data_IF_398688863948
#
_entry.id   IF_398688863948
#
_cell.length_a   1.000
_cell.length_b   1.000
_cell.length_c   1.000
_cell.angle_alpha   90.00
_cell.angle_beta   90.00
_cell.angle_gamma   90.00
#
_symmetry.space_group_name_H-M   'P 1'
#
loop_
_entity.id
_entity.type
_entity.pdbx_description
1 polymer ?
#
# COMPACT_ATOMS: atom_id res chain seq x y z
N UNK A 1 38.68 -35.02 15.28
CA UNK A 1 39.78 -34.66 16.55
C UNK A 1 39.72 -35.41 17.99
N UNK A 2 40.56 -35.72 18.74
CA UNK A 2 40.37 -36.40 20.10
C UNK A 2 39.99 -35.80 20.90
N UNK A 3 39.78 -36.13 22.23
CA UNK A 3 39.86 -35.51 23.36
C UNK A 3 40.69 -34.48 23.74
N UNK A 4 41.86 -34.76 23.59
CA UNK A 4 42.81 -34.12 24.65
C UNK A 4 42.71 -32.65 23.29
N UNK A 5 42.53 -32.47 22.18
CA UNK A 5 42.63 -31.44 21.43
C UNK A 5 41.51 -30.58 21.42
N UNK A 6 40.50 -31.27 22.01
CA UNK A 6 39.47 -30.44 22.35
C UNK A 6 39.06 -29.55 23.76
N UNK A 7 39.79 -30.78 24.69
CA UNK A 7 40.71 -29.98 26.01
C UNK A 7 41.32 -28.76 25.55
N UNK A 8 42.10 -28.80 25.36
CA UNK A 8 43.00 -27.73 24.38
C UNK A 8 42.52 -26.71 23.85
N UNK A 9 41.64 -26.80 22.94
CA UNK A 9 40.64 -25.61 22.53
C UNK A 9 39.93 -25.39 23.83
N UNK A 10 38.82 -25.88 24.60
CA UNK A 10 38.11 -25.35 25.30
C UNK A 10 38.84 -24.25 26.25
N UNK A 11 40.20 -24.87 26.76
CA UNK A 11 41.07 -24.32 27.45
C UNK A 11 41.36 -22.97 26.75
N UNK A 12 41.85 -22.85 25.84
CA UNK A 12 42.10 -21.59 24.76
C UNK A 12 40.77 -20.61 24.42
N UNK A 13 39.71 -20.79 24.31
CA UNK A 13 38.61 -20.52 24.01
C UNK A 13 37.96 -20.07 25.33
N UNK A 14 38.18 -20.55 26.77
CA UNK A 14 37.86 -19.54 28.19
C UNK A 14 39.20 -18.83 28.24
N UNK A 15 40.39 -18.48 27.87
CA UNK A 15 41.41 -17.55 28.18
C UNK A 15 40.77 -16.43 27.41
N UNK A 16 40.45 -16.16 26.34
CA UNK A 16 40.06 -15.49 25.33
C UNK A 16 38.96 -14.92 25.99
N UNK A 17 38.16 -16.05 26.10
CA UNK A 17 36.36 -15.15 26.83
C UNK A 17 36.50 -14.28 28.19
N UNK A 18 38.00 -14.62 29.24
CA UNK A 18 38.06 -13.80 29.96
C UNK A 18 38.67 -12.87 30.35
N UNK A 19 39.38 -12.33 28.82
CA UNK A 19 40.14 -11.40 28.90
C UNK A 19 39.47 -10.23 27.56
N UNK A 20 38.62 -10.98 26.63
CA UNK A 20 37.57 -9.94 26.13
C UNK A 20 36.41 -9.84 26.84
N UNK A 21 35.91 -10.28 27.81
CA UNK A 21 34.35 -10.14 28.61
C UNK A 21 34.86 -9.45 29.94
N UNK A 22 35.82 -8.58 30.29
CA UNK A 22 36.34 -8.08 31.67
C UNK A 22 34.82 -7.01 31.89
N UNK A 23 34.49 -7.88 33.15
CA UNK A 23 33.07 -6.70 33.89
C UNK A 23 31.66 -7.35 33.38
N UNK A 24 31.53 -7.99 32.62
CA UNK A 24 30.68 -8.42 32.47
C UNK A 24 30.55 -9.83 31.46
N UNK A 25 29.20 -10.59 31.90
CA UNK A 25 29.42 -12.03 30.90
C UNK A 25 28.96 -12.00 30.03
N UNK A 26 30.03 -12.79 28.79
CA UNK A 26 29.87 -12.61 27.48
C UNK A 26 28.25 -13.60 27.36
N UNK A 27 27.33 -13.17 25.56
CA UNK A 27 26.16 -13.31 25.74
C UNK A 27 26.14 -15.08 24.99
N UNK A 28 25.66 -15.79 24.74
CA UNK A 28 25.69 -16.98 24.14
C UNK A 28 26.73 -16.56 22.60
N UNK A 29 26.41 -16.22 21.75
CA UNK A 29 26.16 -15.46 20.42
C UNK A 29 28.31 -15.30 20.59
N UNK A 30 28.34 -14.57 21.82
CA UNK A 30 30.03 -13.95 22.07
C UNK A 30 30.38 -15.06 22.28
N UNK A 31 29.96 -16.16 23.17
CA UNK A 31 31.26 -17.00 23.28
C UNK A 31 30.79 -18.19 22.06
N UNK A 32 30.04 -18.25 20.72
CA UNK A 32 30.00 -19.28 19.83
C UNK A 32 31.14 -18.00 18.78
N UNK A 33 31.14 -17.19 19.19
CA UNK A 33 32.20 -16.45 17.88
C UNK A 33 33.42 -16.62 18.28
N UNK A 34 33.88 -16.43 19.60
CA UNK A 34 35.04 -17.27 20.06
C UNK A 34 35.52 -18.67 19.81
N UNK A 35 34.40 -19.71 19.85
CA UNK A 35 34.94 -20.84 19.36
C UNK A 35 34.94 -21.32 17.85
N UNK A 36 34.26 -20.70 17.27
CA UNK A 36 34.29 -20.40 15.86
C UNK A 36 36.06 -20.24 15.60
N UNK A 37 36.23 -18.90 15.72
CA UNK A 37 37.77 -18.39 15.52
C UNK A 37 38.42 -19.29 15.99
N UNK A 38 38.44 -20.01 17.84
CA UNK A 38 39.51 -21.04 17.48
C UNK A 38 39.30 -22.29 17.07
N UNK A 39 38.51 -22.75 16.32
CA UNK A 39 38.51 -23.83 15.25
C UNK A 39 39.18 -23.31 13.69
N UNK A 40 38.71 -22.03 13.25
CA UNK A 40 39.63 -22.06 11.97
C UNK A 40 40.96 -21.90 12.66
N UNK A 41 41.50 -20.59 13.75
CA UNK A 41 43.24 -20.30 13.92
C UNK A 41 44.08 -21.86 14.28
N UNK A 42 43.11 -23.00 14.99
CA UNK A 42 43.12 -24.28 15.28
C UNK A 42 43.45 -24.97 14.04
N UNK A 43 42.98 -24.65 12.65
CA UNK A 43 42.79 -25.13 11.41
C UNK A 43 42.05 -26.21 11.21
N UNK A 44 41.26 -26.47 12.21
CA UNK A 44 39.69 -27.48 12.21
C UNK A 44 38.81 -27.65 11.14
N UNK A 45 39.29 -27.27 10.08
CA UNK A 45 38.17 -26.69 8.98
C UNK A 45 36.78 -27.27 8.70
N UNK A 46 36.79 -28.76 8.59
CA UNK A 46 35.58 -29.31 8.77
C UNK A 46 34.89 -29.17 9.83
N UNK A 47 35.66 -29.16 11.40
CA UNK A 47 34.87 -28.72 12.34
C UNK A 47 34.35 -27.60 12.62
N UNK A 48 34.89 -26.66 12.14
CA UNK A 48 34.41 -25.12 11.88
C UNK A 48 33.02 -24.98 11.27
N UNK A 49 32.78 -25.86 9.67
CA UNK A 49 31.79 -25.52 8.99
C UNK A 49 30.54 -26.40 9.76
N UNK A 50 31.06 -28.19 10.35
CA UNK A 50 29.89 -28.46 10.90
C UNK A 50 29.64 -27.69 12.04
N UNK A 51 30.14 -27.07 12.63
CA UNK A 51 29.65 -26.17 14.12
C UNK A 51 28.64 -24.91 13.45
N UNK A 52 29.29 -24.09 12.24
CA UNK A 52 28.61 -22.95 12.16
C UNK A 52 27.17 -23.75 11.14
N UNK A 53 27.18 -24.89 11.16
CA UNK A 53 26.21 -25.38 10.24
C UNK A 53 24.84 -25.25 11.47
N UNK A 54 25.57 -26.07 12.37
CA UNK A 54 24.70 -26.60 13.49
C UNK A 54 24.67 -25.07 14.50
N UNK A 55 25.41 -24.15 14.35
CA UNK A 55 24.73 -22.97 15.11
C UNK A 55 23.83 -22.64 14.46
N UNK A 56 23.87 -22.42 13.35
CA UNK A 56 22.54 -21.76 12.13
C UNK A 56 21.32 -22.53 12.32
N UNK A 57 21.39 -24.19 11.87
CA UNK A 57 20.39 -24.67 12.30
C UNK A 57 19.39 -24.38 13.56
N UNK A 58 20.49 -23.99 14.97
CA UNK A 58 20.22 -23.97 16.21
C UNK A 58 19.33 -22.36 16.93
N UNK A 59 20.16 -21.48 15.92
CA UNK A 59 19.54 -20.10 15.18
C UNK A 59 18.15 -20.34 14.54
N UNK A 60 17.99 -21.33 13.86
CA UNK A 60 16.62 -20.96 13.16
C UNK A 60 15.78 -22.01 13.87
N UNK A 61 16.30 -22.41 14.72
CA UNK A 61 15.05 -23.70 15.36
C UNK A 61 14.64 -23.04 16.65
N UNK A 62 15.28 -21.95 17.38
CA UNK A 62 15.48 -20.60 18.31
C UNK A 62 14.13 -19.60 17.75
N UNK A 63 14.41 -19.02 16.68
CA UNK A 63 13.11 -18.13 15.81
C UNK A 63 12.24 -19.19 15.91
N UNK A 64 12.36 -20.02 14.93
CA UNK A 64 10.85 -20.96 14.87
C UNK A 64 9.94 -20.85 16.30
N UNK A 65 10.43 -21.86 17.25
CA UNK A 65 9.98 -21.18 18.35
C UNK A 65 9.56 -19.98 19.21
N UNK A 66 10.27 -18.75 19.24
CA UNK A 66 9.59 -17.68 19.22
C UNK A 66 8.79 -17.31 18.47
N UNK A 67 8.62 -17.40 17.09
CA UNK A 67 7.18 -17.52 16.28
C UNK A 67 6.42 -18.09 16.65
N UNK A 68 6.11 -19.73 17.11
CA UNK A 68 4.68 -20.37 17.36
C UNK A 68 4.39 -19.45 19.10
N UNK A 69 5.47 -19.23 19.77
CA UNK A 69 5.16 -18.49 20.97
C UNK A 69 4.32 -17.28 20.96
N UNK A 70 4.57 -16.25 19.90
CA UNK A 70 4.38 -15.07 19.77
C UNK A 70 3.09 -15.59 18.49
N UNK A 71 3.17 -16.37 18.38
CA UNK A 71 1.65 -16.44 18.19
C UNK A 71 0.40 -16.88 18.25
N UNK A 72 0.39 -17.56 19.48
CA UNK A 72 -0.38 -17.91 20.58
C UNK A 72 -0.86 -16.56 21.77
N UNK A 73 0.82 -15.97 21.70
CA UNK A 73 0.08 -14.72 22.79
C UNK A 73 -0.99 -13.63 21.55
N UNK A 74 -0.47 -13.76 20.34
CA UNK A 74 -1.04 -12.79 19.38
C UNK A 74 -2.24 -13.07 18.90
N UNK A 75 -2.98 -14.08 19.49
CA UNK A 75 -4.31 -15.20 19.59
C UNK A 75 -5.00 -14.35 20.94
N UNK A 76 -4.49 -15.00 21.78
CA UNK A 76 -4.77 -14.63 22.86
C UNK A 76 -4.96 -12.69 23.32
N UNK A 77 -3.88 -12.05 22.86
CA UNK A 77 -4.05 -10.29 23.25
C UNK A 77 -4.95 -9.85 21.85
N UNK A 78 -5.47 -10.74 20.99
CA UNK A 78 -6.27 -9.91 19.83
C UNK A 78 -7.90 -10.37 20.59
N UNK A 79 -7.73 -11.43 21.60
CA UNK A 79 -9.43 -11.92 21.94
C UNK A 79 -9.55 -11.34 23.17
N UNK A 80 -8.53 -10.78 24.02
CA UNK A 80 -8.95 -9.87 24.66
C UNK A 80 -8.57 -8.33 25.01
N UNK A 81 -8.64 -8.37 23.44
CA UNK A 81 -9.01 -7.12 23.31
C UNK A 81 -7.50 -5.98 23.43
N UNK A 82 -6.35 -6.61 24.40
CA UNK A 82 -5.21 -6.25 24.80
C UNK A 82 -4.65 -5.14 23.82
N UNK A 83 -4.79 -5.68 22.09
CA UNK A 83 -3.91 -4.96 21.60
C UNK A 83 -4.03 -3.81 21.04
N UNK A 84 -4.15 -2.74 20.95
CA UNK A 84 -4.68 -1.19 20.43
C UNK A 84 -5.06 -0.98 19.32
N UNK A 85 -3.99 -2.01 18.10
CA UNK A 85 -3.64 -2.27 17.15
C UNK A 85 -5.20 -2.59 16.42
N UNK A 86 -6.13 -3.72 17.27
CA UNK A 86 -6.70 -4.10 16.86
C UNK A 86 -8.26 -2.90 16.48
N UNK A 87 -8.44 -1.74 16.97
CA UNK A 87 -9.01 -0.70 16.89
C UNK A 87 -8.49 0.30 16.27
N UNK A 88 -7.22 0.21 15.79
CA UNK A 88 -6.48 0.85 15.35
C UNK A 88 -6.49 1.84 13.69
N UNK A 89 -7.38 0.69 13.15
CA UNK A 89 -8.03 1.11 11.49
C UNK A 89 -9.37 1.00 11.11
N UNK A 90 -9.92 2.15 10.44
CA UNK A 90 -11.58 2.36 10.36
C UNK A 90 -11.69 0.87 9.35
N UNK A 91 -11.51 0.30 8.89
CA UNK A 91 -11.31 -0.47 7.65
C UNK A 91 -11.39 -1.77 8.32
N UNK A 92 -11.12 -2.00 9.37
CA UNK A 92 -10.88 -3.57 10.15
C UNK A 92 -11.46 -3.46 11.77
N UNK A 93 -12.59 -4.26 11.55
CA UNK A 93 -13.27 -4.82 12.46
C UNK A 93 -12.60 -5.68 13.77
N UNK A 94 -13.47 -5.58 15.08
CA UNK A 94 -13.06 -6.72 15.82
C UNK A 94 -14.21 -8.24 15.75
N UNK A 95 -13.54 -9.23 15.17
CA UNK A 95 -14.22 -10.34 14.20
C UNK A 95 -13.32 -11.34 13.64
N UNK A 96 -13.57 -12.51 13.79
CA UNK A 96 -13.18 -13.77 13.84
C UNK A 96 -11.71 -13.14 12.02
N UNK A 97 -12.59 -13.25 10.75
CA UNK A 97 -11.79 -12.48 10.09
C UNK A 97 -10.73 -11.39 10.77
N UNK A 98 -11.00 -10.58 11.34
CA UNK A 98 -9.70 -9.50 11.77
C UNK A 98 -9.33 -10.58 12.49
N UNK A 99 -9.21 -11.23 12.52
CA UNK A 99 -8.15 -12.35 13.83
C UNK A 99 -7.31 -12.67 13.18
N UNK A 100 -7.80 -13.21 12.12
CA UNK A 100 -6.99 -14.34 11.36
C UNK A 100 -6.13 -13.13 10.41
N UNK A 101 -6.84 -12.18 10.17
CA UNK A 101 -5.46 -10.75 9.64
C UNK A 101 -4.33 -10.58 10.06
N UNK A 102 -5.11 -10.79 11.83
CA UNK A 102 -3.70 -9.88 12.61
C UNK A 102 -3.22 -11.00 12.75
N UNK A 103 -2.76 -12.34 12.99
CA UNK A 103 -2.26 -13.66 13.42
C UNK A 103 -1.29 -13.70 11.80
N UNK A 104 -1.82 -13.72 10.73
CA UNK A 104 -1.18 -13.68 9.32
C UNK A 104 0.02 -12.68 9.54
N UNK A 105 -0.88 -11.56 9.45
CA UNK A 105 -0.04 -10.47 8.82
C UNK A 105 1.23 -10.25 10.19
N UNK A 106 1.23 -10.41 11.46
CA UNK A 106 2.53 -10.87 12.63
C UNK A 106 3.14 -11.85 11.69
N UNK A 107 3.13 -12.93 11.45
CA UNK A 107 3.55 -13.83 10.96
C UNK A 107 4.85 -12.94 9.90
N UNK A 108 3.75 -12.91 8.54
CA UNK A 108 4.00 -12.21 7.50
C UNK A 108 5.24 -10.99 8.04
N UNK A 109 5.15 -9.98 8.78
CA UNK A 109 5.94 -9.04 9.26
C UNK A 109 6.93 -9.87 9.91
N UNK A 110 7.29 -10.62 10.43
CA UNK A 110 8.19 -11.46 11.11
C UNK A 110 9.22 -12.09 9.81
N UNK A 111 8.67 -12.68 9.02
CA UNK A 111 9.24 -13.03 7.57
C UNK A 111 10.46 -11.92 6.89
N UNK A 112 9.60 -10.84 6.69
CA UNK A 112 10.32 -9.90 5.70
C UNK A 112 11.26 -9.85 6.93
N UNK A 113 11.04 -9.26 8.41
CA UNK A 113 12.37 -8.57 9.18
C UNK A 113 13.13 -9.81 9.46
N UNK A 114 13.16 -10.62 9.14
CA UNK A 114 14.37 -11.96 10.03
C UNK A 114 14.62 -12.80 8.90
N UNK A 115 14.22 -12.75 7.35
CA UNK A 115 14.57 -13.14 6.12
C UNK A 115 14.37 -12.69 4.97
N UNK A 116 13.70 -12.00 4.48
CA UNK A 116 13.99 -11.05 3.44
C UNK A 116 14.92 -9.85 3.59
N UNK A 117 14.51 -8.91 4.91
CA UNK A 117 15.47 -7.97 4.81
C UNK A 117 16.75 -8.18 5.39
N UNK A 118 17.84 -7.76 5.34
CA UNK A 118 19.42 -7.76 5.82
C UNK A 118 18.50 -7.55 7.19
N UNK A 119 19.41 -8.13 8.40
CA UNK A 119 19.67 -8.02 9.56
C UNK A 119 19.39 -6.33 10.16
N UNK A 120 20.29 -5.66 9.73
CA UNK A 120 20.52 -4.23 10.15
C UNK A 120 19.25 -3.23 9.88
N UNK A 121 18.51 -3.87 8.67
CA UNK A 121 17.17 -3.27 8.53
C UNK A 121 15.96 -3.41 9.07
N UNK A 122 16.14 -4.87 9.35
CA UNK A 122 14.86 -5.46 10.27
C UNK A 122 15.39 -4.84 11.75
N UNK A 123 16.25 -5.06 12.53
CA UNK A 123 16.47 -3.97 13.53
C UNK A 123 16.33 -2.79 13.75
N UNK A 124 16.66 -1.87 12.69
CA UNK A 124 16.59 -0.32 13.24
C UNK A 124 14.52 -0.35 13.07
N UNK A 125 14.40 -1.12 12.61
CA UNK A 125 12.60 -1.04 12.75
C UNK A 125 11.94 -1.76 14.19
N UNK A 126 13.30 -2.57 14.59
CA UNK A 126 12.45 -3.59 16.06
C UNK A 126 12.99 -2.12 16.50
N UNK A 127 14.12 -1.48 16.80
CA UNK A 127 14.73 -0.32 17.83
C UNK A 127 13.50 0.61 17.49
N UNK A 128 13.07 0.80 16.52
CA UNK A 128 12.00 2.23 16.10
C UNK A 128 12.73 2.99 16.36
N UNK A 129 13.90 3.04 15.48
CA UNK A 129 14.21 3.78 14.40
C UNK A 129 14.30 4.40 13.33
N UNK A 130 12.89 3.54 12.50
CA UNK A 130 12.22 3.39 11.39
C UNK A 130 11.00 2.45 11.72
N UNK A 131 10.06 2.97 11.21
CA UNK A 131 8.80 2.08 10.63
C UNK A 131 8.47 1.86 9.37
N UNK A 132 9.28 0.55 9.06
CA UNK A 132 8.42 -0.08 7.58
C UNK A 132 7.49 -0.11 7.76
N UNK A 133 6.26 0.62 6.93
CA UNK A 133 4.58 0.19 6.90
C UNK A 133 4.43 -0.89 5.88
N UNK A 134 3.21 -1.92 6.24
CA UNK A 134 2.64 -2.83 5.48
C UNK A 134 3.39 -4.00 5.67
N UNK A 135 4.19 -4.34 6.92
CA UNK A 135 4.59 -5.62 6.54
C UNK A 135 3.75 -7.13 6.58
N UNK A 136 2.69 -6.52 7.12
CA UNK A 136 1.58 -7.63 7.69
C UNK A 136 0.99 -8.23 6.23
N UNK A 137 1.04 -7.47 5.15
CA UNK A 137 1.41 -8.27 3.21
C UNK A 137 2.48 -8.45 2.82
N UNK A 138 2.86 -9.16 2.14
CA UNK A 138 4.01 -9.15 1.23
C UNK A 138 3.63 -8.79 -0.35
N UNK A 139 3.21 -7.55 -0.46
CA UNK A 139 2.78 -6.87 -1.42
C UNK A 139 3.12 -5.13 -1.21
N UNK A 140 3.25 -4.53 -2.62
CA UNK A 140 3.11 -3.44 -2.90
C UNK A 140 2.21 -2.47 -2.05
N UNK A 141 2.70 -1.23 -1.67
CA UNK A 141 1.43 -0.17 -0.69
C UNK A 141 0.26 -0.03 -1.38
N UNK A 142 -0.04 0.78 -1.70
CA UNK A 142 -0.96 1.85 -2.96
C UNK A 142 -1.09 1.40 -4.44
N UNK A 143 -1.86 1.33 -5.01
CA UNK A 143 -1.56 1.31 -6.56
C UNK A 143 -2.89 2.53 -6.96
N UNK A 144 -2.41 3.08 -8.45
CA UNK A 144 -3.68 3.80 -9.17
C UNK A 144 -3.83 2.92 -10.34
N UNK A 145 -5.04 2.74 -10.51
CA UNK A 145 -5.50 2.30 -11.80
C UNK A 145 -5.86 2.87 -13.16
N UNK A 146 -5.90 2.79 -14.54
CA UNK A 146 -6.87 2.81 -15.30
C UNK A 146 -8.03 3.00 -15.55
N UNK A 147 -8.67 3.20 -14.33
CA UNK A 147 -10.34 3.45 -15.06
C UNK A 147 -10.44 2.94 -16.65
N UNK A 148 -10.05 4.19 -17.67
CA UNK A 148 -10.53 4.38 -18.79
C UNK A 148 -10.12 2.68 -19.43
N UNK A 149 -8.96 2.03 -19.09
CA UNK A 149 -8.83 0.22 -19.46
C UNK A 149 -9.83 -0.63 -19.01
N UNK A 150 -10.56 -0.51 -17.49
CA UNK A 150 -11.53 -1.42 -17.54
C UNK A 150 -13.02 -0.89 -18.12
N UNK A 151 -12.83 -0.09 -18.51
CA UNK A 151 -14.36 0.72 -18.96
C UNK A 151 -14.41 0.30 -20.59
N UNK A 152 -12.76 -0.32 -21.02
CA UNK A 152 -12.88 -0.39 -22.69
C UNK A 152 -12.17 -1.58 -22.73
N UNK A 153 -11.58 -2.47 -21.77
CA UNK A 153 -11.57 -3.65 -22.34
C UNK A 153 -12.51 -4.95 -21.06
N UNK A 154 -12.88 -4.30 -20.27
CA UNK A 154 -13.95 -5.23 -19.25
C UNK A 154 -13.52 -5.51 -17.99
N UNK A 155 -13.61 -6.24 -17.22
CA UNK A 155 -12.63 -6.84 -15.74
C UNK A 155 -12.20 -8.66 -16.55
N UNK A 156 -11.08 -8.64 -16.87
CA UNK A 156 -11.02 -9.90 -17.76
C UNK A 156 -9.43 -10.03 -17.88
N UNK A 157 -9.19 -11.11 -18.66
CA UNK A 157 -7.52 -11.54 -18.99
C UNK A 157 -7.05 -12.22 -17.80
N UNK A 158 -7.77 -12.99 -16.96
CA UNK A 158 -6.92 -12.95 -16.14
C UNK A 158 -7.30 -14.85 -16.10
N UNK A 159 -6.08 -15.97 -16.12
CA UNK A 159 -6.66 -17.42 -16.72
C UNK A 159 -7.58 -17.97 -14.91
N UNK A 160 -8.32 -18.50 -15.52
CA UNK A 160 -9.19 -19.42 -14.62
C UNK A 160 -10.41 -18.73 -13.68
N UNK A 161 -10.46 -17.19 -14.19
CA UNK A 161 -11.11 -16.29 -13.04
C UNK A 161 -12.62 -15.85 -13.75
N UNK A 162 -13.72 -15.89 -13.54
CA UNK A 162 -14.83 -15.07 -14.27
C UNK A 162 -14.26 -13.80 -15.02
N UNK A 163 -14.56 -13.54 -16.25
CA UNK A 163 -14.80 -12.37 -17.50
C UNK A 163 -15.50 -11.79 -17.52
N UNK A 164 -15.61 -10.16 -17.21
CA UNK A 164 -16.87 -9.75 -17.77
C UNK A 164 -16.54 -8.64 -18.97
N UNK A 165 -16.65 -8.74 -20.04
CA UNK A 165 -17.29 -7.71 -20.98
C UNK A 165 -16.93 -6.32 -20.60
N UNK A 166 -16.40 -4.95 -21.32
CA UNK A 166 -16.81 -3.77 -21.50
C UNK A 166 -18.54 -3.56 -20.81
N UNK A 167 -18.28 -2.81 -19.82
CA UNK A 167 -19.72 -2.43 -19.27
C UNK A 167 -20.64 -1.35 -20.36
N UNK A 168 -21.84 -1.58 -20.68
CA UNK A 168 -22.39 -0.88 -21.70
C UNK A 168 -23.93 0.22 -21.00
N UNK A 169 -23.88 -0.26 -19.22
CA UNK A 169 -24.86 0.68 -18.80
C UNK A 169 -24.12 1.26 -17.33
N UNK A 170 -24.72 2.17 -17.29
CA UNK A 170 -24.13 2.66 -15.37
C UNK A 170 -23.60 2.48 -14.53
N UNK A 171 -24.60 1.68 -14.14
CA UNK A 171 -24.96 0.17 -12.98
C UNK A 171 -24.10 -0.51 -13.57
N UNK A 172 -23.61 -1.34 -14.42
CA UNK A 172 -22.60 -2.60 -14.99
C UNK A 172 -21.00 -1.53 -14.76
N UNK A 173 -20.90 -0.43 -15.03
CA UNK A 173 -19.46 -0.05 -14.68
C UNK A 173 -19.57 0.35 -13.27
N UNK A 174 -20.11 1.02 -12.84
CA UNK A 174 -19.94 0.97 -10.87
C UNK A 174 -20.06 -0.36 -10.83
N UNK A 175 -20.44 -1.65 -10.53
CA UNK A 175 -20.84 -2.67 -10.44
C UNK A 175 -19.07 -3.38 -10.86
N UNK A 176 -18.75 -3.39 -11.76
CA UNK A 176 -17.10 -3.81 -12.15
C UNK A 176 -16.55 -2.99 -11.57
N UNK A 177 -16.61 -1.73 -11.06
CA UNK A 177 -15.56 -1.01 -10.34
C UNK A 177 -15.25 -1.06 -9.03
N UNK A 178 -16.50 -1.88 -8.67
CA UNK A 178 -16.45 -2.71 -7.25
C UNK A 178 -15.82 -3.58 -6.58
N UNK A 179 -16.34 -4.37 -8.26
CA UNK A 179 -15.25 -6.00 -8.07
C UNK A 179 -14.37 -6.09 -8.39
N UNK A 180 -13.39 -4.75 -9.34
CA UNK A 180 -12.25 -4.33 -9.25
C UNK A 180 -11.40 -4.21 -8.31
N UNK A 181 -11.87 -2.96 -7.59
CA UNK A 181 -10.89 -2.06 -6.32
C UNK A 181 -11.22 -3.67 -4.64
N UNK A 182 -12.58 -4.23 -5.12
CA UNK A 182 -12.33 -5.23 -4.13
C UNK A 182 -11.47 -6.67 -4.43
N UNK A 183 -11.32 -6.75 -5.26
CA UNK A 183 -10.42 -8.06 -5.79
C UNK A 183 -9.16 -7.63 -5.65
N UNK A 184 -8.64 -6.15 -5.77
CA UNK A 184 -6.95 -5.62 -6.10
C UNK A 184 -6.91 -5.59 -4.90
N UNK A 185 -7.18 -5.15 -4.14
CA UNK A 185 -6.89 -4.96 -2.90
C UNK A 185 -6.55 -5.99 -1.71
N UNK A 186 -6.97 -7.72 -2.56
CA UNK A 186 -6.18 -8.74 -1.79
C UNK A 186 -4.90 -8.59 -2.59
N UNK A 187 -4.59 -8.39 -3.60
CA UNK A 187 -3.27 -7.87 -3.65
C UNK A 187 -2.69 -6.64 -3.25
N UNK A 188 -2.51 -5.46 -2.26
CA UNK A 188 -1.87 -4.52 -2.47
C UNK A 188 -2.74 -4.03 -1.03
N UNK A 189 -1.85 -3.50 0.13
CA UNK A 189 -1.83 -3.36 1.07
C UNK A 189 -2.80 -2.28 1.36
N UNK A 190 -2.58 -1.39 1.53
CA UNK A 190 -3.40 0.21 0.68
C UNK A 190 -3.90 0.36 -0.28
N UNK A 191 -4.46 1.94 -0.44
CA UNK A 191 -5.39 1.85 -1.26
C UNK A 191 -5.26 1.61 -2.51
N UNK A 192 -6.49 1.36 -3.26
CA UNK A 192 -6.78 1.18 -4.56
C UNK A 192 -7.15 2.62 -5.49
N UNK A 193 -7.22 3.32 -6.24
CA UNK A 193 -7.23 4.36 -6.99
C UNK A 193 -7.68 4.30 -8.07
N UNK A 194 -8.89 5.19 -8.34
CA UNK A 194 -9.35 5.63 -9.98
C UNK A 194 -9.13 6.71 -9.73
N UNK A 195 -8.56 7.64 -11.31
CA UNK A 195 -8.74 9.21 -11.01
C UNK A 195 -10.28 9.38 -12.33
N UNK A 196 -10.41 10.60 -12.55
CA UNK A 196 -11.22 11.22 -13.26
C UNK A 196 -12.26 10.33 -13.51
N UNK A 197 -13.08 10.15 -12.52
CA UNK A 197 -14.33 9.39 -12.50
C UNK A 197 -15.32 9.95 -12.54
N UNK A 198 -15.82 11.27 -12.67
CA UNK A 198 -16.71 11.68 -12.94
C UNK A 198 -16.62 12.31 -14.66
N UNK A 199 -15.45 12.31 -15.13
CA UNK A 199 -15.11 12.56 -16.51
C UNK A 199 -15.48 10.98 -17.26
N UNK A 200 -14.54 9.74 -16.80
CA UNK A 200 -14.80 8.64 -17.35
C UNK A 200 -16.39 8.13 -17.37
N UNK A 201 -17.39 8.32 -16.39
CA UNK A 201 -18.40 8.02 -15.61
C UNK A 201 -19.83 9.01 -16.69
N UNK A 202 -19.34 10.26 -16.98
CA UNK A 202 -20.76 11.00 -17.68
C UNK A 202 -21.04 10.66 -18.70
N UNK A 203 -20.09 9.65 -19.61
CA UNK A 203 -20.58 9.09 -21.23
C UNK A 203 -21.93 8.24 -20.93
N UNK A 204 -21.90 7.05 -19.56
CA UNK A 204 -22.61 6.35 -19.60
C UNK A 204 -23.56 7.41 -18.77
N UNK A 205 -24.03 8.11 -18.64
CA UNK A 205 -25.14 8.69 -18.00
C UNK A 205 -25.40 9.35 -18.66
N UNK A 206 -25.22 9.59 -19.57
CA UNK A 206 -25.54 10.39 -21.30
C UNK A 206 -26.30 9.03 -22.25
N UNK A 207 -25.28 8.21 -22.14
CA UNK A 207 -25.55 6.88 -22.81
C UNK A 207 -27.23 6.34 -22.36
N UNK A 208 -27.22 6.24 -21.28
CA UNK A 208 -28.54 5.63 -20.43
C UNK A 208 -29.46 6.47 -20.45
N UNK A 209 -29.60 7.91 -20.62
CA UNK A 209 -30.61 8.67 -20.77
C UNK A 209 -31.18 8.79 -19.31
N UNK A 210 -30.25 8.85 -18.14
CA UNK A 210 -30.24 8.96 -16.89
C UNK A 210 -30.83 9.88 -15.79
N UNK A 211 -31.70 9.91 -15.40
CA UNK A 211 -32.08 11.31 -14.31
C UNK A 211 -31.77 11.29 -13.68
N UNK A 212 -31.36 12.68 -12.97
CA UNK A 212 -30.69 12.85 -11.38
C UNK A 212 -30.86 12.17 -10.22
N UNK A 213 -32.11 11.43 -10.31
CA UNK A 213 -32.73 10.60 -9.08
C UNK A 213 -31.91 8.86 -9.50
N UNK A 214 -31.89 8.76 -10.69
CA UNK A 214 -31.43 7.41 -11.12
C UNK A 214 -29.71 7.50 -10.96
N UNK A 215 -29.29 8.76 -11.03
CA UNK A 215 -27.62 8.66 -10.71
C UNK A 215 -27.40 8.33 -9.81
N UNK A 216 -28.17 9.15 -8.68
CA UNK A 216 -27.85 9.50 -7.02
C UNK A 216 -28.40 8.20 -6.31
N UNK A 217 -29.02 7.45 -6.99
CA UNK A 217 -29.60 5.58 -6.89
C UNK A 217 -28.50 5.22 -6.89
N UNK A 218 -27.84 4.73 -8.49
CA UNK A 218 -26.75 4.10 -8.69
C UNK A 218 -25.38 4.94 -7.41
N UNK A 219 -24.87 6.05 -7.31
CA UNK A 219 -24.26 6.45 -6.50
C UNK A 219 -24.34 5.41 -5.31
N UNK A 220 -25.53 5.54 -4.64
CA UNK A 220 -25.62 5.66 -3.33
C UNK A 220 -25.59 3.57 -3.13
N UNK A 221 -25.80 3.15 -4.16
CA UNK A 221 -25.15 1.86 -4.43
C UNK A 221 -24.03 1.12 -4.49
N UNK A 222 -23.06 2.05 -5.32
CA UNK A 222 -21.80 2.18 -5.43
C UNK A 222 -21.01 2.20 -4.33
N UNK A 223 -21.32 3.88 -3.15
CA UNK A 223 -20.60 3.75 -2.10
C UNK A 223 -21.04 2.86 -0.89
N UNK A 224 -22.09 2.30 -0.56
CA UNK A 224 -22.52 2.09 -0.03
C UNK A 224 -21.98 0.20 -0.30
N UNK A 225 -21.69 0.01 -1.12
CA UNK A 225 -20.75 -1.53 -1.50
C UNK A 225 -19.89 -1.54 -1.30
N UNK A 226 -18.52 -0.28 -1.85
CA UNK A 226 -17.32 -0.18 -0.92
C UNK A 226 -17.04 -0.13 0.15
N UNK A 227 -18.65 0.05 1.44
CA UNK A 227 -18.30 -0.30 2.51
C UNK A 227 -19.25 -0.80 3.78
N UNK A 228 -19.62 -2.49 2.52
CA UNK A 228 -19.72 -2.99 3.19
C UNK A 228 -18.67 -4.13 3.05
N UNK A 229 -18.52 -4.82 4.40
CA UNK A 229 -17.19 -5.38 5.05
C UNK A 229 -17.52 -7.00 4.34
N UNK A 230 -17.66 -7.07 2.92
CA UNK A 230 -17.66 -8.22 2.14
C UNK A 230 -16.56 -9.10 2.06
N UNK A 231 -15.15 -8.47 1.93
CA UNK A 231 -14.41 -9.06 1.65
C UNK A 231 -13.33 -9.49 2.56
N UNK A 232 -12.32 -10.57 2.54
CA UNK A 232 -10.92 -10.45 3.57
C UNK A 232 -11.25 -9.79 5.08
N UNK A 233 -11.65 -10.82 6.19
CA UNK A 233 -11.56 -10.88 6.98
C UNK A 233 -12.24 -9.26 8.05
N UNK A 234 -13.64 -9.18 6.80
CA UNK A 234 -14.41 -7.51 7.18
C UNK A 234 -13.72 -6.70 6.96
N UNK A 235 -12.84 -6.58 6.13
CA UNK A 235 -12.50 -5.26 5.20
C UNK A 235 -13.49 -4.76 4.31
N UNK A 236 -13.05 -3.51 4.37
CA UNK A 236 -14.08 -3.05 3.18
C UNK A 236 -12.74 -2.44 2.47
N UNK A 237 -12.86 -2.00 1.03
CA UNK A 237 -12.26 -1.75 0.07
C UNK A 237 -11.42 -0.56 -0.03
N UNK A 238 -10.14 -0.43 0.66
CA UNK A 238 -9.40 0.84 0.76
C UNK A 238 -9.47 1.51 -0.38
N UNK A 239 -10.41 2.66 -0.69
CA UNK A 239 -10.51 2.99 -2.35
C UNK A 239 -10.36 4.87 -2.33
N UNK A 240 -10.02 5.02 -3.34
CA UNK A 240 -9.89 6.84 -3.47
C UNK A 240 -10.45 6.86 -4.92
N UNK A 241 -11.16 8.02 -5.24
CA UNK A 241 -11.13 8.56 -6.42
C UNK A 241 -11.18 10.04 -6.46
N UNK A 242 -10.85 10.04 -7.60
CA UNK A 242 -10.33 11.63 -7.91
C UNK A 242 -11.40 12.11 -8.89
N UNK A 243 -11.80 13.49 -8.84
CA UNK A 243 -12.80 14.02 -9.68
C UNK A 243 -12.11 15.21 -10.15
N UNK A 244 -12.29 15.45 -11.48
CA UNK A 244 -12.01 16.36 -12.38
C UNK A 244 -12.51 17.54 -12.04
N UNK A 245 -14.35 17.74 -11.79
CA UNK A 245 -14.80 18.64 -11.60
C UNK A 245 -15.43 19.26 -12.80
N UNK A 246 -14.11 19.67 -13.98
CA UNK A 246 -14.24 20.46 -15.24
C UNK A 246 -13.53 19.44 -16.09
N UNK A 247 -13.60 19.01 -17.34
CA UNK A 247 -13.53 17.81 -18.14
C UNK A 247 -12.12 18.45 -18.57
N UNK A 248 -10.77 17.75 -18.21
CA UNK A 248 -9.44 18.15 -18.73
C UNK A 248 -9.23 18.41 -20.46
N UNK A 249 -8.60 19.17 -20.32
CA UNK A 249 -8.00 19.57 -21.55
C UNK A 249 -7.57 18.68 -22.65
N UNK A 250 -6.86 17.72 -22.72
CA UNK A 250 -6.40 16.28 -23.32
C UNK A 250 -7.30 15.59 -23.58
N UNK A 251 -8.80 15.27 -22.62
CA UNK A 251 -9.78 14.48 -22.64
C UNK A 251 -10.78 15.37 -23.45
N UNK A 252 -11.05 16.68 -23.87
CA UNK A 252 -11.91 17.39 -24.30
C UNK A 252 -12.59 17.26 -25.28
N UNK A 253 -11.58 16.87 -26.36
CA UNK A 253 -11.75 16.53 -27.85
C UNK A 253 -11.99 14.97 -27.98
N UNK A 254 -11.77 13.99 -26.95
CA UNK A 254 -11.82 12.75 -26.72
C UNK A 254 -12.97 12.06 -27.39
N UNK A 255 -13.27 11.25 -27.95
CA UNK A 255 -14.51 10.23 -28.09
C UNK A 255 -14.53 9.12 -27.12
N UNK A 256 -15.26 9.16 -26.48
CA UNK A 256 -15.50 7.78 -25.04
C UNK A 256 -16.22 6.53 -26.01
N UNK A 257 -15.75 5.70 -25.20
CA UNK A 257 -16.01 4.35 -26.04
C UNK A 257 -16.81 3.33 -25.09
N UNK A 258 -17.96 3.23 -25.51
CA UNK A 258 -18.83 2.12 -24.32
C UNK A 258 -19.34 1.08 -24.99
N UNK A 259 -19.27 0.18 -24.54
CA UNK A 259 -19.12 -1.32 -25.03
C UNK A 259 -18.34 -1.54 -26.30
N UNK A 260 -17.49 -1.17 -26.67
CA UNK A 260 -16.88 -1.30 -27.92
C UNK A 260 -17.14 -0.23 -28.56
N UNK A 261 -17.97 0.45 -28.60
CA UNK A 261 -18.58 1.36 -29.65
C UNK A 261 -18.66 2.83 -29.19
N UNK A 262 -17.80 3.38 -30.31
CA UNK A 262 -17.52 5.14 -30.08
C UNK A 262 -19.01 6.04 -30.12
N UNK A 263 -18.95 6.99 -28.59
CA UNK A 263 -20.05 7.69 -28.92
C UNK A 263 -20.19 8.68 -30.02
N UNK A 264 -21.14 9.48 -30.36
CA UNK A 264 -21.49 10.40 -31.16
C UNK A 264 -21.07 11.82 -31.06
N UNK A 265 -20.22 11.80 -29.28
CA UNK A 265 -20.37 12.84 -28.88
C UNK A 265 -18.60 12.78 -28.12
N UNK A 266 -18.28 14.15 -27.63
CA UNK A 266 -17.17 13.94 -26.61
C UNK A 266 -16.77 14.01 -25.19
N UNK A 267 -15.65 13.69 -24.82
CA UNK A 267 -16.16 14.27 -23.37
C UNK A 267 -16.47 15.23 -22.42
N UNK A 268 -15.44 16.36 -23.29
CA UNK A 268 -16.18 18.24 -23.19
C UNK A 268 -17.50 18.78 -23.19
N UNK A 269 -17.96 17.64 -24.07
CA UNK A 269 -19.64 18.00 -24.06
C UNK A 269 -20.62 17.24 -23.22
N UNK A 270 -19.95 16.77 -21.91
CA UNK A 270 -20.39 16.03 -20.86
C UNK A 270 -20.89 16.72 -19.64
N UNK A 271 -20.44 18.26 -19.41
CA UNK A 271 -19.83 19.03 -18.06
C UNK A 271 -21.73 18.50 -17.55
N UNK A 272 -22.79 18.87 -18.35
CA UNK A 272 -24.26 18.87 -17.34
C UNK A 272 -23.94 17.49 -16.39
N UNK A 273 -23.33 16.31 -17.21
CA UNK A 273 -23.56 14.81 -16.54
C UNK A 273 -22.67 14.38 -15.81
N UNK A 274 -21.30 15.75 -15.41
CA UNK A 274 -20.24 15.27 -14.39
C UNK A 274 -20.98 15.87 -13.64
N UNK A 275 -21.61 17.21 -13.69
CA UNK A 275 -22.12 17.97 -12.40
C UNK A 275 -23.28 17.50 -11.33
N UNK A 276 -24.16 16.41 -12.13
CA UNK A 276 -25.25 15.45 -11.98
C UNK A 276 -24.41 14.58 -11.38
N UNK A 277 -23.34 13.64 -11.58
CA UNK A 277 -22.38 12.98 -10.72
C UNK A 277 -21.99 13.34 -9.34
N UNK A 278 -20.84 14.65 -9.60
CA UNK A 278 -20.44 15.45 -8.45
C UNK A 278 -21.84 15.66 -7.08
N UNK A 279 -22.44 15.78 -7.87
CA UNK A 279 -24.06 16.14 -7.00
C UNK A 279 -24.11 15.12 -6.20
N UNK A 280 -24.70 14.14 -6.93
CA UNK A 280 -24.70 12.98 -6.28
C UNK A 280 -24.16 12.23 -5.38
N UNK A 281 -22.49 12.21 -5.72
CA UNK A 281 -21.42 11.95 -4.69
C UNK A 281 -21.34 12.58 -3.46
N UNK A 282 -21.74 14.07 -3.86
CA UNK A 282 -21.40 15.01 -2.55
C UNK A 282 -22.81 14.37 -1.49
N UNK A 283 -23.78 14.76 -2.31
CA UNK A 283 -25.35 14.28 -1.35
C UNK A 283 -25.33 12.99 -0.83
N UNK A 284 -24.96 11.83 -1.11
CA UNK A 284 -25.20 10.78 -0.43
C UNK A 284 -23.89 10.86 0.26
N UNK A 285 -22.83 11.08 0.15
CA UNK A 285 -21.37 11.22 0.89
C UNK A 285 -21.88 11.83 2.30
N UNK A 286 -22.87 13.25 2.60
CA UNK A 286 -23.16 14.05 3.34
C UNK A 286 -24.30 13.73 3.85
N UNK A 287 -24.70 13.11 3.05
CA UNK A 287 -26.44 12.23 3.74
C UNK A 287 -25.68 11.74 4.93
N UNK A 288 -24.69 10.19 4.52
CA UNK A 288 -24.10 9.14 5.62
C UNK A 288 -25.23 8.04 5.10
N UNK A 289 -25.14 6.63 6.20
CA UNK A 289 -25.69 5.75 6.44
C UNK A 289 -26.70 6.18 6.65
N UNK A 290 -28.45 4.79 7.02
CA UNK A 290 -29.12 5.06 7.40
C UNK A 290 -29.05 5.84 9.15
N UNK A 291 -28.38 5.68 9.73
CA UNK A 291 -27.87 6.58 10.66
C UNK A 291 -27.33 7.75 10.78
N UNK A 292 -27.39 8.56 9.49
CA UNK A 292 -26.45 9.68 9.50
C UNK A 292 -24.82 9.44 9.90
N UNK A 293 -24.68 8.03 9.70
CA UNK A 293 -22.71 8.31 9.90
C UNK A 293 -22.13 8.39 8.38
N UNK A 294 -21.28 8.83 8.54
CA UNK A 294 -20.09 9.32 7.58
C UNK A 294 -19.49 7.68 6.61
N UNK A 295 -19.54 7.71 5.45
CA UNK A 295 -19.11 6.78 5.09
C UNK A 295 -17.42 6.79 4.92
N UNK A 296 -16.56 5.68 5.26
CA UNK A 296 -14.92 6.10 5.52
C UNK A 296 -14.85 5.96 3.40
N UNK A 297 -15.56 5.32 2.91
CA UNK A 297 -14.25 5.05 1.59
C UNK A 297 -16.31 5.04 0.46
N UNK A 298 -15.55 5.84 -0.43
CA UNK A 298 -13.76 5.92 -1.05
C UNK A 298 -13.78 6.95 -0.69
N UNK A 299 -12.64 7.46 -0.49
CA UNK A 299 -12.07 8.82 -0.23
C UNK A 299 -12.46 9.49 -1.53
N UNK A 300 -12.73 11.22 -1.40
CA UNK A 300 -12.62 12.01 -2.27
C UNK A 300 -11.38 12.92 -2.84
N UNK A 301 -10.76 12.58 -4.06
CA UNK A 301 -9.94 13.67 -4.16
C UNK A 301 -10.58 15.28 -5.19
N UNK A 302 -10.45 16.02 -4.73
CA UNK A 302 -10.93 17.24 -5.97
C UNK A 302 -10.11 17.99 -6.78
N UNK A 303 -9.78 17.80 -8.13
CA UNK A 303 -8.85 18.55 -8.61
C UNK A 303 -9.66 20.37 -8.85
N UNK A 304 -8.61 21.04 -8.43
CA UNK A 304 -9.14 22.34 -8.50
C UNK A 304 -7.93 23.23 -9.65
N UNK A 305 -8.87 23.47 -10.29
CA UNK A 305 -8.01 24.59 -11.44
C UNK A 305 -8.38 25.71 -11.90
N UNK A 306 -8.08 26.57 -13.32
CA UNK A 306 -8.46 27.88 -13.27
C UNK A 306 -9.94 28.06 -13.24
N UNK A 307 -10.09 27.13 -13.94
CA UNK A 307 -11.43 26.83 -14.29
C UNK A 307 -12.96 26.41 -13.42
N UNK A 308 -12.43 26.49 -12.31
CA UNK A 308 -13.23 25.68 -11.32
C UNK A 308 -14.56 26.67 -10.82
N UNK A 309 -15.47 26.15 -10.92
CA UNK A 309 -16.99 26.96 -10.85
C UNK A 309 -17.07 27.37 -9.07
N UNK A 310 -16.72 28.04 -8.79
CA UNK A 310 -16.40 28.40 -7.32
C UNK A 310 -18.04 28.98 -6.47
N UNK A 311 -18.56 29.51 -7.64
CA UNK A 311 -19.66 30.04 -7.01
C UNK A 311 -21.19 29.00 -7.81
N UNK A 312 -20.86 28.09 -8.20
CA UNK A 312 -22.03 26.81 -8.13
C UNK A 312 -22.83 26.76 -7.38
N UNK A 313 -23.99 25.87 -7.28
CA UNK A 313 -24.23 25.00 -6.46
C UNK A 313 -23.58 24.11 -6.02
N UNK A 314 -23.36 23.10 -6.85
CA UNK A 314 -22.57 21.95 -6.51
C UNK A 314 -21.15 22.36 -5.48
N UNK A 315 -20.32 23.46 -5.83
CA UNK A 315 -19.26 24.15 -5.28
C UNK A 315 -19.94 24.33 -3.75
N UNK A 316 -21.17 24.83 -3.38
CA UNK A 316 -21.53 25.26 -2.22
C UNK A 316 -21.59 24.17 -1.52
N UNK A 317 -22.45 22.84 -1.85
CA UNK A 317 -22.77 21.84 -1.42
C UNK A 317 -21.02 20.86 -1.20
N UNK A 318 -20.47 21.16 -1.66
CA UNK A 318 -18.74 20.44 -1.46
C UNK A 318 -18.20 21.45 -0.51
N UNK A 319 -17.99 22.42 -0.24
CA UNK A 319 -17.72 23.43 0.94
C UNK A 319 -18.21 23.12 2.30
N UNK A 320 -19.90 23.13 2.35
CA UNK A 320 -20.51 22.53 3.19
C UNK A 320 -20.36 21.02 3.61
N UNK A 321 -20.16 19.82 2.51
CA UNK A 321 -19.74 18.79 3.21
C UNK A 321 -18.30 18.98 3.94
N UNK A 322 -17.53 19.88 3.48
CA UNK A 322 -15.84 19.96 4.02
C UNK A 322 -16.08 20.78 5.21
N UNK A 323 -16.77 21.26 5.59
CA UNK A 323 -17.13 21.92 6.76
C UNK A 323 -17.44 21.20 7.87
N UNK A 324 -18.19 20.23 7.27
CA UNK A 324 -18.95 19.29 8.16
C UNK A 324 -18.28 17.73 8.86
N UNK A 325 -17.77 17.74 7.47
CA UNK A 325 -16.88 16.34 8.15
C UNK A 325 -15.26 16.59 7.71
N UNK A 326 -14.42 17.39 7.11
CA UNK A 326 -13.54 17.97 6.84
C UNK A 326 -12.94 16.75 5.27
N UNK A 327 -13.95 16.45 5.18
CA UNK A 327 -14.08 15.87 3.23
C UNK A 327 -14.40 16.41 2.37
N UNK A 328 -13.76 16.77 1.05
CA UNK A 328 -12.71 16.07 0.20
C UNK A 328 -11.26 16.71 0.39
N UNK A 329 -10.63 15.78 -0.03
CA UNK A 329 -9.13 16.43 -0.26
C UNK A 329 -8.99 17.11 -1.74
N UNK A 330 -8.49 18.25 -1.63
CA UNK A 330 -8.17 19.44 -2.42
C UNK A 330 -6.60 19.04 -3.40
N UNK A 331 -6.84 19.16 -4.72
CA UNK A 331 -5.20 18.44 -5.32
C UNK A 331 -5.01 20.65 -6.03
N UNK A 332 -4.73 21.04 -5.91
CA UNK A 332 -4.52 22.51 -6.21
C UNK A 332 -3.20 22.78 -7.00
N UNK A 333 -4.27 23.00 -8.22
CA UNK A 333 -3.43 23.40 -9.87
C UNK A 333 -2.79 24.69 -9.83
N UNK A 334 -4.00 26.31 -8.87
CA UNK A 334 -3.75 27.10 -9.61
C UNK A 334 -2.36 28.27 -9.61
N UNK A 335 -1.89 27.48 -8.58
CA UNK A 335 -0.43 27.95 -8.47
C UNK A 335 0.67 27.17 -8.60
N UNK A 336 0.49 25.90 -9.63
CA UNK A 336 1.79 24.94 -9.86
C UNK A 336 2.10 24.29 -11.07
N UNK A 337 3.38 24.27 -11.30
CA UNK A 337 3.72 24.05 -12.79
C UNK A 337 3.66 23.16 -13.18
N UNK A 338 2.55 21.75 -11.95
CA UNK A 338 2.13 20.45 -12.43
C UNK A 338 0.07 20.95 -13.39
N UNK A 339 -0.24 20.20 -13.76
CA UNK A 339 -1.72 20.53 -14.65
C UNK A 339 -2.33 18.90 -14.64
N UNK A 340 -3.65 18.74 -13.80
CA UNK A 340 -4.08 17.33 -13.57
C UNK A 340 -3.89 16.72 -14.68
N UNK A 341 -2.97 16.39 -15.80
CA UNK A 341 -3.10 15.19 -16.54
C UNK A 341 -1.57 14.67 -16.73
N UNK A 342 -0.67 15.47 -15.54
CA UNK A 342 0.59 14.85 -15.24
C UNK A 342 0.38 13.97 -13.70
N UNK A 343 -0.43 14.53 -13.24
CA UNK A 343 -0.45 13.86 -11.91
C UNK A 343 -1.56 13.73 -11.47
N UNK A 344 -1.18 12.07 -11.06
CA UNK A 344 -2.34 11.22 -10.40
C UNK A 344 -2.60 10.91 -8.86
N UNK A 345 -3.73 11.69 -8.30
CA UNK A 345 -3.37 11.26 -6.67
C UNK A 345 -3.75 9.96 -6.56
N UNK A 346 -3.22 9.96 -5.54
CA UNK A 346 -3.21 7.84 -4.66
C UNK A 346 -3.91 9.08 -3.52
N UNK A 347 -4.78 7.69 -2.20
CA UNK A 347 -4.84 8.48 -1.13
C UNK A 347 -4.16 8.54 -0.49
N UNK A 348 -2.49 8.71 -0.14
CA UNK A 348 -1.42 8.80 0.61
C UNK A 348 -1.71 10.39 -0.04
N UNK A 349 -1.99 11.09 -1.01
CA UNK A 349 -1.67 12.65 -1.76
C UNK A 349 -0.31 12.50 -2.12
N UNK A 350 0.55 11.40 -2.49
CA UNK A 350 1.33 10.92 -3.11
C UNK A 350 1.22 11.71 -4.55
N UNK A 351 1.92 12.90 -4.81
CA UNK A 351 1.96 13.48 -6.25
C UNK A 351 3.24 13.06 -6.98
N UNK A 352 2.55 12.53 -8.24
CA UNK A 352 3.87 11.59 -9.00
C UNK A 352 3.56 12.52 -9.93
N UNK A 353 5.17 13.68 -10.48
CA UNK A 353 5.34 13.46 -11.66
C UNK A 353 5.78 12.96 -12.60
N UNK A 354 4.67 12.96 -13.19
CA UNK A 354 4.45 12.11 -14.66
C UNK A 354 5.87 12.78 -15.72
N UNK A 355 6.25 13.92 -15.87
CA UNK A 355 7.50 14.70 -16.76
C UNK A 355 8.51 13.45 -17.01
N UNK A 356 8.66 12.94 -15.10
CA UNK A 356 9.51 12.41 -15.36
C UNK A 356 10.20 10.51 -15.76
N UNK A 357 8.93 10.50 -15.61
CA UNK A 357 8.03 8.74 -16.19
C UNK A 357 8.28 8.83 -17.82
N UNK A 358 7.57 10.07 -18.13
CA UNK A 358 7.11 9.94 -19.90
C UNK A 358 8.55 10.19 -20.44
N UNK A 359 9.65 10.88 -19.80
CA UNK A 359 11.10 11.42 -20.64
C UNK A 359 11.87 9.54 -20.90
N UNK A 360 11.41 9.29 -19.84
CA UNK A 360 12.15 7.95 -19.74
C UNK A 360 11.40 6.36 -20.52
N UNK A 361 10.29 6.65 -21.20
CA UNK A 361 10.01 6.12 -22.46
C UNK A 361 9.16 5.50 -22.23
N UNK A 362 8.25 5.31 -21.16
CA UNK A 362 6.87 4.69 -20.77
C UNK A 362 5.85 5.04 -21.69
N UNK A 363 5.63 4.48 -22.49
CA UNK A 363 4.55 3.90 -23.51
C UNK A 363 3.95 5.14 -24.12
N UNK A 364 3.55 4.42 -25.15
CA UNK A 364 2.59 5.08 -26.30
C UNK A 364 0.85 5.06 -25.83
N UNK A 365 1.11 4.91 -24.45
CA UNK A 365 -0.34 4.86 -23.80
C UNK A 365 -0.46 5.74 -22.82
N UNK A 366 0.26 6.54 -22.61
CA UNK A 366 0.89 7.55 -21.78
C UNK A 366 -0.39 8.22 -21.09
N UNK A 367 -1.16 7.21 -20.28
CA UNK A 367 -1.82 7.78 -18.84
C UNK A 367 -0.83 7.46 -18.03
N UNK A 368 -0.94 8.10 -16.83
CA UNK A 368 -0.08 7.93 -15.68
C UNK A 368 -0.92 7.66 -14.81
N UNK A 369 -2.23 7.00 -15.34
CA UNK A 369 -3.26 6.04 -14.34
C UNK A 369 -2.29 4.81 -14.14
N UNK A 370 -1.64 4.08 -14.27
CA UNK A 370 -0.26 2.72 -13.79
C UNK A 370 0.15 2.81 -13.06
N UNK A 371 -0.24 4.12 -11.68
CA UNK A 371 1.46 4.38 -11.00
C UNK A 371 0.73 3.86 -9.73
N UNK A 372 1.82 3.75 -9.00
CA UNK A 372 1.39 3.16 -7.57
C UNK A 372 2.70 3.67 -6.51
N UNK A 373 2.24 3.24 -5.31
CA UNK A 373 3.54 3.49 -4.21
C UNK A 373 4.26 1.90 -4.04
N UNK A 374 5.28 0.98 -4.06
CA UNK A 374 5.73 0.47 -3.17
C UNK A 374 6.29 -0.20 -2.10
N UNK A 375 5.86 1.16 -1.00
CA UNK A 375 5.78 1.17 0.26
C UNK A 375 5.90 1.91 0.78
N UNK A 376 5.92 2.36 2.21
CA UNK A 376 6.61 3.91 3.25
C UNK A 376 7.70 3.58 4.23
N UNK A 377 8.88 4.13 4.29
CA UNK A 377 9.17 4.43 5.64
C UNK A 377 9.29 5.82 6.25
N UNK A 378 9.03 5.34 7.34
CA UNK A 378 8.23 6.90 8.73
C UNK A 378 9.70 6.28 8.94
N UNK A 379 10.48 7.84 9.35
CA UNK A 379 11.65 7.86 10.59
C UNK A 379 11.06 8.16 11.56
N UNK A 380 12.28 7.62 12.40
CA UNK A 380 11.37 8.52 13.88
C UNK A 380 12.47 9.62 14.56
N UNK A 381 11.65 10.81 13.85
CA UNK A 381 12.53 12.18 14.60
C UNK A 381 12.40 12.53 15.99
N UNK A 382 11.48 12.05 16.42
CA UNK A 382 11.32 12.17 18.13
C UNK A 382 12.44 11.46 18.86
N UNK A 383 12.62 10.56 18.26
CA UNK A 383 13.93 9.56 19.08
C UNK A 383 15.06 9.80 18.49
N UNK A 384 15.53 10.50 17.22
CA UNK A 384 16.31 11.02 16.88
C UNK A 384 16.92 12.07 17.68
N UNK A 385 16.17 13.07 17.95
CA UNK A 385 16.20 14.42 18.42
C UNK A 385 16.28 14.25 20.13
N UNK A 386 15.62 12.91 20.69
CA UNK A 386 16.46 12.38 21.67
C UNK A 386 17.45 12.25 22.23
N UNK A 387 17.98 11.22 20.99
CA UNK A 387 19.38 10.61 21.39
C UNK A 387 20.07 11.40 20.81
N UNK A 388 20.15 12.43 20.09
CA UNK A 388 21.52 13.13 19.65
C UNK A 388 21.09 14.84 20.29
N UNK A 389 20.84 14.73 21.48
CA UNK A 389 20.56 15.64 22.01
C UNK A 389 21.81 16.95 22.12
N UNK A 390 21.87 17.93 21.77
CA UNK A 390 23.29 19.23 21.57
C UNK A 390 24.39 18.13 20.56
N UNK A 391 24.08 17.06 19.81
CA UNK A 391 24.93 17.11 19.00
C UNK A 391 24.50 16.57 17.16
N UNK A 392 24.12 17.94 16.44
CA UNK A 392 23.28 18.35 15.37
C UNK A 392 24.30 17.46 14.25
N UNK A 393 25.67 17.28 14.51
CA UNK A 393 25.93 16.26 13.46
C UNK A 393 26.25 15.10 13.32
N UNK A 394 25.61 14.40 14.41
CA UNK A 394 25.68 12.94 14.92
C UNK A 394 24.29 12.70 14.47
N UNK A 395 23.14 13.67 14.49
CA UNK A 395 21.53 13.86 14.35
C UNK A 395 21.52 13.56 12.37
N UNK A 396 22.23 14.50 12.11
CA UNK A 396 22.04 14.42 10.84
C UNK A 396 23.32 13.73 9.61
N UNK A 397 24.13 12.83 10.44
CA UNK A 397 24.83 11.55 9.73
C UNK A 397 23.80 10.29 10.62
N UNK A 398 23.13 10.21 11.10
CA UNK A 398 22.46 9.38 11.72
C UNK A 398 20.93 9.55 10.73
N UNK A 399 20.52 10.75 10.58
CA UNK A 399 19.06 10.90 9.94
C UNK A 399 19.66 10.14 8.06
N UNK A 400 20.83 10.73 7.72
CA UNK A 400 21.21 10.03 6.37
C UNK A 400 21.53 8.83 6.22
N UNK A 401 22.34 8.07 6.94
CA UNK A 401 22.14 6.26 7.08
C UNK A 401 20.86 5.81 7.10
N UNK A 402 19.74 6.44 8.29
CA UNK A 402 18.70 5.93 8.18
C UNK A 402 18.00 6.21 6.93
N UNK A 403 18.19 7.10 5.96
CA UNK A 403 17.32 7.29 4.57
C UNK A 403 18.17 6.03 3.88
N UNK A 404 19.05 6.28 3.42
CA UNK A 404 20.04 5.32 2.80
C UNK A 404 19.10 3.50 3.22
N UNK A 405 19.12 3.53 4.36
CA UNK A 405 18.35 2.36 4.67
C UNK A 405 17.23 2.08 4.35
N UNK A 406 16.69 3.30 4.26
CA UNK A 406 14.98 3.44 4.21
C UNK A 406 14.85 2.72 2.79
N UNK A 407 15.29 3.62 1.87
CA UNK A 407 15.60 3.29 0.43
C UNK A 407 15.65 2.03 -0.04
N UNK A 408 16.78 1.13 0.29
CA UNK A 408 17.38 0.18 0.38
C UNK A 408 16.17 -1.09 0.79
N UNK A 409 15.81 -0.56 1.69
CA UNK A 409 14.43 -1.67 2.13
C UNK A 409 13.58 -1.39 1.26
N UNK A 410 13.15 -0.32 0.28
CA UNK A 410 12.11 -0.55 -0.77
C UNK A 410 12.93 -1.09 -2.24
N UNK A 411 13.98 -0.78 -2.49
CA UNK A 411 14.47 -1.62 -3.58
C UNK A 411 14.14 -2.87 -3.13
N UNK A 412 14.74 -3.25 -2.04
CA UNK A 412 14.31 -5.25 -1.78
C UNK A 412 12.94 -5.44 -1.88
N UNK A 413 12.38 -4.42 -1.35
CA UNK A 413 10.53 -4.92 -1.30
C UNK A 413 10.67 -5.05 -2.76
N UNK A 414 10.43 -4.33 -3.85
CA UNK A 414 10.10 -3.94 -4.86
C UNK A 414 10.41 -4.90 -6.04
N UNK A 415 11.86 -5.69 -5.60
CA UNK A 415 12.00 -6.92 -5.92
C UNK A 415 11.57 -8.30 -5.79
N UNK A 416 11.78 -8.06 -4.39
CA UNK A 416 10.20 -9.45 -4.18
C UNK A 416 9.30 -9.41 -4.57
N UNK A 417 8.45 -8.10 -4.57
CA UNK A 417 7.02 -8.09 -5.14
C UNK A 417 7.18 -8.39 -6.30
N UNK A 418 7.90 -7.94 -7.25
CA UNK A 418 7.98 -8.32 -8.53
C UNK A 418 8.30 -9.34 -8.89
N UNK A 419 9.46 -10.35 -8.17
CA UNK A 419 9.70 -12.16 -8.51
C UNK A 419 8.49 -12.89 -8.42
N UNK A 420 7.38 -12.63 -6.86
CA UNK A 420 6.26 -12.57 -6.82
C UNK A 420 5.41 -12.63 -7.99
N UNK A 421 5.21 -11.43 -8.28
CA UNK A 421 4.27 -11.33 -9.93
C UNK A 421 4.80 -11.90 -10.93
N UNK A 422 5.88 -12.37 -10.96
CA UNK A 422 6.27 -13.09 -11.99
C UNK A 422 6.17 -14.39 -11.71
N UNK A 423 6.18 -15.04 -10.22
CA UNK A 423 5.69 -15.81 -10.19
C UNK A 423 3.62 -16.25 -10.18
N UNK A 424 3.19 -15.51 -10.06
CA UNK A 424 1.88 -15.65 -10.64
C UNK A 424 1.14 -15.39 -9.02
N UNK A 425 1.59 -14.96 -8.21
CA UNK A 425 1.29 -14.98 -6.82
C UNK A 425 0.31 -13.69 -6.97
N UNK A 426 0.08 -12.44 -8.25
CA UNK A 426 -0.67 -11.77 -8.19
C UNK A 426 -1.29 -11.44 -9.64
N UNK A 427 -2.33 -12.73 -9.85
CA UNK A 427 -2.80 -12.67 -11.42
C UNK A 427 -3.13 -11.52 -11.79
N UNK A 428 -4.21 -10.43 -11.51
CA UNK A 428 -4.19 -9.21 -11.18
C UNK A 428 -3.85 -8.53 -11.89
N UNK A 429 -3.34 -7.97 -10.52
CA UNK A 429 -1.65 -7.04 -10.81
C UNK A 429 -1.27 -7.25 -12.03
N UNK A 430 -0.78 -8.42 -12.19
CA UNK A 430 0.07 -8.71 -13.44
C UNK A 430 -0.36 -8.50 -15.04
N UNK A 431 -1.72 -8.62 -14.59
CA UNK A 431 -2.65 -8.21 -16.04
C UNK A 431 -2.97 -7.16 -15.83
N UNK A 432 -2.89 -6.06 -15.20
CA UNK A 432 -3.67 -4.33 -15.20
C UNK A 432 -2.38 -3.15 -15.04
N UNK A 433 -1.48 -4.33 -14.29
CA UNK A 433 0.14 -3.42 -14.27
C UNK A 433 1.30 -3.56 -14.83
N UNK A 434 1.70 -4.81 -15.37
CA UNK A 434 2.36 -5.54 -15.77
C UNK A 434 3.82 -5.74 -14.93
N UNK A 435 4.28 -4.44 -15.00
CA UNK A 435 5.84 -4.90 -14.38
C UNK A 435 6.05 -3.59 -12.83
N UNK A 436 6.65 -3.86 -12.23
CA UNK A 436 7.03 -2.61 -11.34
C UNK A 436 8.19 -2.08 -11.99
N UNK A 437 8.31 -1.17 -11.90
CA UNK A 437 9.59 -0.46 -12.74
C UNK A 437 10.22 0.27 -11.39
N UNK A 438 11.32 0.15 -11.55
CA UNK A 438 12.39 1.55 -10.90
C UNK A 438 12.25 3.30 -11.36
N UNK A 439 12.00 3.75 -10.30
CA UNK A 439 12.08 5.30 -10.76
C UNK A 439 13.03 5.81 -9.55
#
# INVERSE_FOLDING_TARGET
FGEDEAQLLTQRTLKVLRHRFVGAPPTVEQVQDVVEQMLVDANHTKTFRAYATYRDQRHRLRQDKRTLVDVASSVEEYVDRADWRVQANANQGYSLGGLILNVSGKVTANYWLSHVYPPEIGQAHRDADYHIHDLDMLCGYCAGWSLRQLLYEGFNGVPGKPEADPPRHFSTALGQMVNFLGTLQNEWAGAQAFSSFDTYLAPFVRNDGLSYDDVKQHMQEFIYNLNVPSRWGTQTPFTNLTFDWVCPEDLREQVPVIGGVEMPFTYGELQKEMDMLNRAYIEVMTAGDRRGRVFTFPIPTYNITADFPWESENAERLFAMTAKYGLPYFQNFLNSDLSPNMVRSMCCRLQLDLRELLKRGNGLFGSAEQTGSIGVVTINCARLGYLFKGDEKGLFARLDHLADMAKDSLEIKRKVVQRLMDDGLFPYTRRYLGKLRNH
#
